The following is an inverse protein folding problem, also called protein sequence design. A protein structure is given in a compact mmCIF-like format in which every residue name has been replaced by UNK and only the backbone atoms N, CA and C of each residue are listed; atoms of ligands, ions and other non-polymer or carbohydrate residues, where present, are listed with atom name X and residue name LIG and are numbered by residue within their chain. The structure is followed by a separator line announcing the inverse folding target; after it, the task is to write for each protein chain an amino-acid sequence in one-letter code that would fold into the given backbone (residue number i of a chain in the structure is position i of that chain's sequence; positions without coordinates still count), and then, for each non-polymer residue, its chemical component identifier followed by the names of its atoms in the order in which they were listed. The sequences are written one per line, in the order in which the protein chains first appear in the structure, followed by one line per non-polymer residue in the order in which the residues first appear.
data_IF_810237544099
#
_entry.id   IF_810237544099
#
_cell.length_a   1.000
_cell.length_b   1.000
_cell.length_c   1.000
_cell.angle_alpha   90.00
_cell.angle_beta   90.00
_cell.angle_gamma   90.00
#
_symmetry.space_group_name_H-M   'P 1'
#
loop_
_entity.id
_entity.type
_entity.pdbx_description
1 polymer ?
#
# COMPACT_ATOMS: atom_id res chain seq x y z
N UNK A 1 -38.33 -28.46 -8.00
CA UNK A 1 -36.89 -28.36 -6.97
C UNK A 1 -36.16 -27.93 -8.17
N UNK A 2 -36.18 -26.18 -8.05
CA UNK A 2 -34.78 -25.07 -8.70
C UNK A 2 -34.21 -25.41 -8.60
N UNK A 3 -33.31 -26.16 -9.95
CA UNK A 3 -31.89 -25.80 -9.82
C UNK A 3 -31.49 -24.77 -10.03
N UNK A 4 -31.30 -23.78 -9.06
CA UNK A 4 -30.66 -22.78 -9.19
C UNK A 4 -29.36 -22.82 -8.87
N UNK A 5 -27.68 -22.05 -10.05
CA UNK A 5 -26.89 -22.09 -9.43
C UNK A 5 -26.68 -20.99 -8.38
N UNK A 6 -26.24 -22.04 -7.19
CA UNK A 6 -26.00 -21.37 -6.10
C UNK A 6 -24.69 -20.58 -5.99
N UNK A 7 -24.66 -19.55 -5.97
CA UNK A 7 -23.20 -19.11 -6.21
C UNK A 7 -23.04 -18.99 -4.60
N UNK A 8 -21.51 -19.24 -3.83
CA UNK A 8 -21.26 -18.84 -2.56
C UNK A 8 -19.84 -18.23 -2.56
N UNK A 9 -19.75 -17.18 -2.06
CA UNK A 9 -18.57 -16.19 -2.08
C UNK A 9 -17.66 -16.39 -0.74
N UNK A 10 -16.20 -16.52 -0.96
CA UNK A 10 -15.55 -16.30 0.36
C UNK A 10 -14.73 -15.42 0.23
N UNK A 11 -13.93 -14.82 1.38
CA UNK A 11 -13.33 -13.55 1.57
C UNK A 11 -12.39 -14.16 2.85
N UNK A 12 -11.31 -13.06 2.75
CA UNK A 12 -10.05 -12.73 3.55
C UNK A 12 -9.53 -11.65 3.35
N UNK A 13 -8.94 -10.83 4.14
CA UNK A 13 -8.72 -9.70 3.93
C UNK A 13 -7.64 -9.44 5.09
N UNK A 14 -6.27 -8.81 4.40
CA UNK A 14 -5.33 -8.35 5.05
C UNK A 14 -5.05 -6.47 5.07
N UNK A 15 -4.79 -5.86 6.63
CA UNK A 15 -4.63 -4.75 6.55
C UNK A 15 -2.79 -4.64 6.54
N UNK A 16 -2.32 -4.16 4.97
CA UNK A 16 -0.92 -3.59 5.22
C UNK A 16 -1.05 -2.03 5.91
N UNK A 17 0.48 -2.14 6.58
CA UNK A 17 0.89 -0.67 7.05
C UNK A 17 1.89 -0.37 6.49
N UNK A 18 2.03 1.01 5.94
CA UNK A 18 3.14 1.53 5.23
C UNK A 18 3.46 3.04 5.62
N UNK A 19 4.61 3.03 5.83
CA UNK A 19 5.12 4.41 6.53
C UNK A 19 6.09 5.09 5.40
N UNK A 20 6.55 6.65 5.08
CA UNK A 20 7.25 7.12 4.72
C UNK A 20 8.28 7.51 4.85
N UNK A 21 9.56 7.11 4.01
CA UNK A 21 10.81 6.71 4.69
C UNK A 21 11.39 8.25 3.70
N UNK A 22 11.78 9.52 4.02
CA UNK A 22 12.23 10.40 3.58
C UNK A 22 13.59 10.65 3.33
N UNK A 23 14.38 10.44 2.23
CA UNK A 23 15.54 10.56 1.67
C UNK A 23 16.11 11.68 1.42
N UNK A 24 17.11 12.41 2.33
CA UNK A 24 17.76 13.06 1.71
C UNK A 24 19.14 13.19 1.16
N UNK A 25 19.24 12.84 -0.22
CA UNK A 25 20.13 12.53 -0.80
C UNK A 25 20.96 13.87 -1.50
N UNK A 26 22.16 14.43 -1.02
CA UNK A 26 22.95 15.36 -2.07
C UNK A 26 23.95 14.62 -2.88
N UNK A 27 23.98 15.06 -4.18
CA UNK A 27 24.29 14.07 -5.23
C UNK A 27 25.61 15.22 -5.49
N UNK A 28 26.81 14.87 -5.39
CA UNK A 28 27.94 15.60 -5.37
C UNK A 28 28.79 15.33 -6.68
N UNK A 29 28.74 16.38 -7.70
CA UNK A 29 29.34 16.14 -8.92
C UNK A 29 31.28 16.49 -8.77
N UNK A 30 31.88 15.62 -8.72
CA UNK A 30 33.25 15.98 -8.58
C UNK A 30 34.16 16.18 -10.09
N UNK A 31 34.03 17.63 -10.21
CA UNK A 31 35.22 18.07 -10.90
C UNK A 31 37.01 17.61 -10.48
N UNK A 32 37.26 17.08 -12.24
CA UNK A 32 38.42 16.50 -11.60
C UNK A 32 39.81 18.13 -11.74
N UNK A 33 40.58 18.03 -10.83
CA UNK A 33 41.18 18.67 -10.40
C UNK A 33 41.05 20.38 -9.93
N UNK A 34 39.78 20.38 -9.35
CA UNK A 34 39.25 21.45 -8.95
C UNK A 34 38.55 21.11 -7.19
N UNK A 35 38.43 20.14 -7.07
CA UNK A 35 37.76 19.38 -5.82
C UNK A 35 36.21 19.04 -6.28
N UNK A 36 35.39 18.78 -5.25
CA UNK A 36 34.13 18.70 -4.95
C UNK A 36 32.99 19.48 -5.11
N UNK A 37 32.32 19.92 -5.72
CA UNK A 37 30.56 20.66 -5.55
C UNK A 37 29.47 19.73 -5.31
N UNK A 38 29.28 20.13 -4.13
CA UNK A 38 28.08 18.95 -3.72
C UNK A 38 26.94 21.01 -3.89
N UNK A 39 25.99 20.20 -4.78
CA UNK A 39 24.99 20.96 -4.98
C UNK A 39 23.65 20.37 -4.32
N UNK A 40 23.01 21.12 -3.06
CA UNK A 40 21.40 20.48 -2.61
C UNK A 40 20.40 20.49 -3.74
N UNK A 41 20.64 19.62 -4.49
CA UNK A 41 19.75 19.15 -5.66
C UNK A 41 18.54 18.48 -4.80
N UNK A 42 17.04 19.15 -4.36
CA UNK A 42 15.89 17.98 -3.33
C UNK A 42 15.78 17.17 -4.35
N UNK A 43 16.30 16.16 -4.65
CA UNK A 43 15.49 14.77 -4.84
C UNK A 43 14.77 14.18 -3.63
N UNK A 44 13.20 14.31 -4.27
CA UNK A 44 12.17 13.60 -3.74
C UNK A 44 12.33 12.25 -3.56
N UNK A 45 13.61 11.77 -2.35
CA UNK A 45 13.35 10.44 -2.62
C UNK A 45 12.66 10.15 -1.16
N UNK A 46 11.00 9.99 -1.74
CA UNK A 46 10.43 9.92 -0.74
C UNK A 46 9.87 8.10 -1.19
N UNK A 47 10.16 7.26 -0.19
CA UNK A 47 9.67 5.69 0.05
C UNK A 47 8.80 5.18 0.94
N UNK A 48 8.00 4.30 0.51
CA UNK A 48 6.82 3.65 1.25
C UNK A 48 7.56 2.51 1.81
N UNK A 49 8.04 2.01 2.56
CA UNK A 49 8.00 1.05 3.60
C UNK A 49 7.34 0.47 4.28
N UNK A 50 7.10 -0.83 4.03
CA UNK A 50 5.79 -2.06 4.69
C UNK A 50 6.36 -1.85 6.24
N UNK A 51 5.81 -1.40 6.74
CA UNK A 51 5.61 -1.80 8.93
C UNK A 51 5.44 -2.97 9.22
N UNK A 52 4.05 -3.05 8.85
CA UNK A 52 3.37 -4.31 9.37
C UNK A 52 1.96 -4.91 8.32
N UNK A 53 1.77 -6.15 8.50
CA UNK A 53 0.78 -6.74 8.04
C UNK A 53 0.10 -7.40 8.76
N UNK A 54 -1.14 -7.44 9.07
CA UNK A 54 -2.20 -8.17 9.85
C UNK A 54 -3.39 -8.42 8.87
N UNK A 55 -4.20 -9.93 9.39
CA UNK A 55 -5.02 -10.51 8.98
C UNK A 55 -6.23 -10.21 9.82
N UNK A 56 -7.30 -9.31 9.09
CA UNK A 56 -8.34 -8.78 9.74
C UNK A 56 -9.64 -10.01 10.25
N UNK A 57 -8.96 -10.09 11.36
CA UNK A 57 -10.09 -11.12 11.81
C UNK A 57 -11.15 -10.29 12.89
N UNK A 58 -11.81 -8.95 12.42
CA UNK A 58 -12.78 -8.09 12.80
C UNK A 58 -14.24 -8.98 11.82
N UNK A 59 -15.02 -9.26 12.56
CA UNK A 59 -16.12 -9.91 11.93
C UNK A 59 -17.67 -9.17 11.76
N UNK A 60 -17.75 -7.60 12.06
CA UNK A 60 -18.19 -6.46 11.58
C UNK A 60 -17.41 -5.99 10.13
N UNK A 61 -16.29 -6.16 9.90
CA UNK A 61 -16.02 -5.70 8.58
C UNK A 61 -15.99 -6.90 7.74
N UNK A 62 -16.56 -7.79 7.81
CA UNK A 62 -17.30 -8.88 6.89
C UNK A 62 -18.38 -8.67 7.13
N UNK A 63 -18.98 -8.67 7.58
CA UNK A 63 -20.76 -8.19 7.28
C UNK A 63 -20.95 -6.75 6.61
N UNK A 64 -19.87 -5.80 7.01
CA UNK A 64 -20.19 -4.51 5.95
C UNK A 64 -19.91 -5.38 4.63
N UNK A 65 -19.15 -5.50 4.25
CA UNK A 65 -18.48 -6.01 2.67
C UNK A 65 -19.47 -6.90 2.28
N UNK A 66 -19.58 -7.68 2.51
CA UNK A 66 -21.41 -9.03 2.93
C UNK A 66 -22.80 -8.07 1.50
N UNK A 67 -22.25 -6.63 2.94
CA UNK A 67 -23.63 -5.85 2.61
C UNK A 67 -23.43 -5.36 1.55
N UNK A 68 -22.21 -4.17 1.13
CA UNK A 68 -21.75 -3.91 0.23
C UNK A 68 -22.02 -4.50 -1.16
N UNK A 69 -21.55 -6.25 -1.15
CA UNK A 69 -21.19 -7.11 -2.48
C UNK A 69 -22.92 -7.41 -2.32
N UNK A 70 -23.76 -7.50 -2.05
CA UNK A 70 -25.12 -7.43 -1.94
C UNK A 70 -25.72 -6.30 -2.79
N UNK A 71 -25.75 -4.90 -1.96
CA UNK A 71 -26.02 -4.05 -2.78
C UNK A 71 -25.61 -3.55 -4.03
N UNK A 72 -24.41 -3.94 -4.43
CA UNK A 72 -23.81 -3.73 -5.87
C UNK A 72 -24.24 -5.32 -6.50
N UNK A 73 -25.06 -6.12 -6.24
CA UNK A 73 -25.19 -6.93 -7.03
C UNK A 73 -26.99 -6.85 -7.78
N UNK A 74 -27.30 -5.82 -6.79
CA UNK A 74 -28.75 -5.26 -7.80
C UNK A 74 -28.60 -3.93 -8.61
#
# INVERSE_FOLDING_TARGET
MATGRDTTIYANALQTRYELKAGGSSTGLSVTGLGSISVPWPTDKNSLVKVGEETIADAEFYRRLFVLIENLAE
#
